data_IF_482404109825
#
_entry.id   IF_482404109825
#
_cell.length_a   1.000
_cell.length_b   1.000
_cell.length_c   1.000
_cell.angle_alpha   90.00
_cell.angle_beta   90.00
_cell.angle_gamma   90.00
#
_symmetry.space_group_name_H-M   'P 1'
#
loop_
_entity.id
_entity.type
_entity.pdbx_description
1 polymer ?
#
# COMPACT_ATOMS: atom_id res chain seq x y z
N UNK A 1 15.94 6.90 24.26
CA UNK A 1 16.96 6.14 23.84
C UNK A 1 16.81 4.42 24.00
N UNK A 2 16.04 4.55 25.62
CA UNK A 2 15.64 3.36 26.08
C UNK A 2 14.47 2.56 25.14
N UNK A 3 13.35 3.11 24.76
CA UNK A 3 12.58 3.08 23.79
C UNK A 3 12.27 2.28 22.49
N UNK A 4 13.75 2.95 21.27
CA UNK A 4 13.57 2.24 20.47
C UNK A 4 14.30 0.89 20.40
N UNK A 5 15.02 0.91 21.48
CA UNK A 5 15.69 -0.65 21.59
C UNK A 5 14.69 -1.50 22.30
N UNK A 6 13.71 -1.58 23.20
CA UNK A 6 12.73 -1.96 24.16
C UNK A 6 11.46 -2.02 22.58
N UNK A 7 11.34 -1.28 21.95
CA UNK A 7 10.59 -1.76 20.65
C UNK A 7 10.70 -2.80 19.61
N UNK A 8 12.48 -2.85 19.04
CA UNK A 8 13.08 -3.89 18.52
C UNK A 8 13.34 -5.30 19.52
N UNK A 9 13.12 -5.08 20.52
CA UNK A 9 13.45 -6.01 21.69
C UNK A 9 11.63 -7.21 22.02
N UNK A 10 10.67 -6.32 21.47
CA UNK A 10 9.39 -6.29 21.74
C UNK A 10 8.74 -7.56 20.95
N UNK A 11 9.45 -6.99 19.71
CA UNK A 11 9.28 -8.18 18.25
C UNK A 11 9.63 -9.34 18.22
N UNK A 12 10.49 -9.58 19.50
CA UNK A 12 11.52 -11.60 19.14
C UNK A 12 10.79 -12.10 20.21
N UNK A 13 9.92 -11.60 21.01
CA UNK A 13 9.35 -12.13 22.53
C UNK A 13 8.14 -12.12 22.50
N UNK A 14 7.32 -12.04 21.63
CA UNK A 14 5.82 -12.68 22.23
C UNK A 14 5.31 -13.44 20.93
N UNK A 15 6.07 -14.39 20.76
CA UNK A 15 5.11 -15.99 20.60
C UNK A 15 5.92 -17.56 21.59
N UNK A 16 4.63 -18.02 22.03
CA UNK A 16 4.80 -19.21 21.54
C UNK A 16 3.14 -20.18 21.73
N UNK A 17 2.64 -19.88 20.85
CA UNK A 17 1.33 -20.93 20.68
C UNK A 17 1.84 -21.84 18.98
N UNK A 18 2.81 -23.00 18.94
CA UNK A 18 3.19 -24.05 18.45
C UNK A 18 1.89 -24.98 18.93
N UNK A 19 0.58 -24.86 17.60
CA UNK A 19 0.07 -25.60 16.97
C UNK A 19 0.16 -26.34 16.30
N UNK A 20 0.44 -27.61 16.59
CA UNK A 20 0.91 -28.94 15.21
C UNK A 20 -0.83 -29.11 14.59
N UNK A 21 -1.04 -28.54 13.42
CA UNK A 21 -2.01 -29.74 12.62
C UNK A 21 -1.72 -30.48 11.86
N UNK A 22 -2.44 -32.15 11.23
CA UNK A 22 -1.61 -32.53 10.63
C UNK A 22 -1.71 -32.38 8.85
N UNK A 23 -0.45 -32.79 8.30
CA UNK A 23 -0.33 -32.70 6.57
C UNK A 23 -1.56 -33.83 6.47
N UNK A 24 -1.81 -33.74 6.15
CA UNK A 24 -2.93 -35.00 4.86
C UNK A 24 -1.46 -35.20 3.86
N UNK A 25 -1.09 -36.18 4.10
CA UNK A 25 -0.70 -36.99 2.72
C UNK A 25 -1.37 -37.42 1.49
N UNK A 26 -0.88 -36.65 0.76
CA UNK A 26 -1.55 -37.09 -0.31
C UNK A 26 0.04 -37.24 -1.57
N UNK A 27 0.39 -38.88 -1.42
CA UNK A 27 1.14 -38.99 -2.69
C UNK A 27 0.76 -38.91 -3.92
N UNK A 28 1.49 -38.75 -4.70
CA UNK A 28 1.66 -38.79 -5.93
C UNK A 28 3.06 -38.62 -6.66
N UNK A 29 3.65 -39.63 -6.64
CA UNK A 29 4.98 -40.01 -7.71
C UNK A 29 5.82 -39.30 -8.27
N UNK A 30 7.15 -39.30 -7.87
CA UNK A 30 8.54 -38.72 -8.22
C UNK A 30 8.51 -38.95 -9.73
N UNK A 31 9.18 -37.30 -10.49
CA UNK A 31 10.32 -37.66 -11.36
C UNK A 31 11.10 -37.03 -11.20
N UNK A 32 12.43 -37.33 -10.87
CA UNK A 32 13.94 -36.92 -10.23
C UNK A 32 14.03 -35.59 -11.34
N UNK A 33 14.21 -34.41 -10.95
CA UNK A 33 15.17 -33.61 -11.34
C UNK A 33 16.41 -33.46 -10.26
N UNK A 34 17.05 -33.26 -10.88
CA UNK A 34 18.48 -32.79 -9.77
C UNK A 34 18.56 -32.09 -8.74
N UNK A 35 19.27 -31.65 -7.87
CA UNK A 35 19.57 -30.89 -7.13
C UNK A 35 20.09 -29.62 -7.53
N UNK A 36 19.66 -28.60 -8.29
CA UNK A 36 19.84 -27.53 -8.52
C UNK A 36 20.12 -27.29 -7.18
N UNK A 37 21.44 -27.02 -6.96
CA UNK A 37 21.52 -26.11 -5.45
C UNK A 37 21.11 -24.39 -6.29
N UNK A 38 20.33 -24.43 -5.01
CA UNK A 38 19.11 -22.94 -5.40
C UNK A 38 20.10 -22.35 -4.67
N UNK A 39 20.89 -21.31 -5.74
CA UNK A 39 21.86 -20.30 -5.84
C UNK A 39 21.23 -19.10 -5.48
N UNK A 40 21.19 -18.74 -3.49
CA UNK A 40 20.78 -17.49 -3.02
C UNK A 40 21.40 -16.85 -3.55
N UNK A 41 20.97 -15.34 -4.73
CA UNK A 41 21.37 -14.69 -4.85
C UNK A 41 21.51 -13.59 -3.50
N UNK A 42 22.78 -13.53 -3.31
CA UNK A 42 23.51 -13.01 -1.84
C UNK A 42 24.53 -11.51 -2.70
N UNK A 43 24.59 -10.28 -2.50
CA UNK A 43 24.96 -9.31 -2.14
C UNK A 43 24.95 -8.44 -1.26
N UNK A 44 26.90 -8.40 -1.26
CA UNK A 44 26.98 -7.60 0.13
C UNK A 44 28.43 -6.69 -0.41
N UNK A 45 28.60 -5.49 0.02
CA UNK A 45 29.27 -4.71 -0.18
C UNK A 45 29.50 -3.87 1.44
N UNK A 46 31.10 -4.45 1.27
CA UNK A 46 31.97 -4.28 2.71
C UNK A 46 32.16 -2.54 2.80
N UNK A 47 31.14 -1.99 3.46
CA UNK A 47 30.72 -0.69 3.43
C UNK A 47 31.87 -0.40 5.01
N UNK A 48 32.21 0.82 5.63
CA UNK A 48 33.31 1.00 6.48
C UNK A 48 32.03 1.37 7.76
N UNK A 49 32.38 0.55 8.78
CA UNK A 49 31.60 1.22 9.89
C UNK A 49 31.92 2.49 10.62
N UNK A 50 31.03 3.44 10.74
CA UNK A 50 30.68 4.99 11.17
C UNK A 50 30.01 4.87 12.00
N UNK A 51 30.46 5.41 13.36
CA UNK A 51 29.51 6.07 14.33
C UNK A 51 29.00 7.30 14.61
N UNK A 52 27.94 8.10 14.43
CA UNK A 52 27.67 9.06 14.12
C UNK A 52 27.71 10.15 15.88
N UNK A 53 28.43 11.47 15.66
CA UNK A 53 29.10 11.94 16.38
C UNK A 53 27.74 12.62 17.46
N UNK A 54 26.62 13.30 16.91
CA UNK A 54 25.04 13.27 17.31
C UNK A 54 24.62 13.08 16.70
N UNK A 55 23.15 12.97 17.36
CA UNK A 55 21.60 12.47 17.23
C UNK A 55 21.10 13.38 15.44
N UNK A 56 21.99 14.26 15.10
CA UNK A 56 21.58 14.74 13.95
C UNK A 56 22.11 14.11 12.70
N UNK A 57 23.69 13.80 13.35
CA UNK A 57 24.76 13.59 12.49
C UNK A 57 24.65 12.01 11.77
N UNK A 58 23.02 11.62 11.32
CA UNK A 58 23.17 9.99 10.16
C UNK A 58 23.64 10.09 9.05
N UNK A 59 22.91 11.18 8.60
CA UNK A 59 23.34 11.43 7.17
C UNK A 59 24.83 11.70 7.09
N UNK A 60 25.25 12.28 7.74
CA UNK A 60 27.19 12.58 7.90
C UNK A 60 27.64 11.32 7.97
N UNK A 61 27.32 10.45 9.22
CA UNK A 61 27.69 9.64 8.93
C UNK A 61 27.65 8.68 8.14
N UNK A 62 26.82 8.43 7.69
CA UNK A 62 26.43 7.45 6.10
C UNK A 62 26.96 7.84 4.90
N UNK A 63 27.47 9.29 4.75
CA UNK A 63 27.91 9.68 3.43
C UNK A 63 29.53 9.20 4.04
N UNK A 64 29.94 9.53 5.23
CA UNK A 64 31.49 9.56 5.08
C UNK A 64 31.80 8.15 5.07
N UNK A 65 31.00 6.63 5.54
CA UNK A 65 30.74 5.59 5.37
C UNK A 65 30.94 5.39 3.46
N UNK A 66 29.74 5.87 2.70
CA UNK A 66 29.96 5.87 1.47
C UNK A 66 31.37 6.48 0.92
N UNK A 67 31.84 7.24 1.30
CA UNK A 67 32.66 8.16 0.81
C UNK A 67 34.06 7.17 1.03
N UNK A 68 34.15 6.34 2.46
CA UNK A 68 35.58 5.83 2.75
C UNK A 68 35.39 3.97 1.86
N UNK A 69 34.03 3.47 1.57
CA UNK A 69 34.07 3.01 0.96
C UNK A 69 34.74 3.00 -0.97
N UNK A 70 34.08 4.06 -1.48
CA UNK A 70 34.73 4.15 -2.19
C UNK A 70 35.93 5.01 -2.33
N UNK A 71 36.85 4.92 -1.54
CA UNK A 71 38.19 4.85 -1.16
C UNK A 71 38.79 6.52 -0.80
N UNK A 72 37.94 7.27 -0.32
CA UNK A 72 38.17 8.19 -0.21
C UNK A 72 39.31 8.51 1.38
N UNK A 73 40.53 9.11 1.29
CA UNK A 73 41.32 9.16 2.65
C UNK A 73 40.70 10.17 3.70
N UNK A 74 39.82 10.06 3.99
CA UNK A 74 39.36 11.32 4.95
C UNK A 74 40.13 12.29 5.66
N UNK A 75 39.77 13.14 4.92
CA UNK A 75 40.59 14.52 5.14
C UNK A 75 39.73 15.36 5.70
N UNK A 76 38.49 15.07 6.27
CA UNK A 76 37.57 16.08 6.42
C UNK A 76 36.61 15.33 7.96
N UNK A 77 36.36 15.92 8.95
CA UNK A 77 35.15 15.72 9.64
C UNK A 77 34.22 15.24 9.60
N UNK A 78 33.37 14.43 10.25
CA UNK A 78 32.04 14.41 10.61
C UNK A 78 31.30 15.80 10.58
N UNK A 79 31.80 16.80 10.81
CA UNK A 79 31.00 18.06 11.23
C UNK A 79 31.78 19.04 9.98
N UNK A 80 32.27 18.70 9.42
CA UNK A 80 32.45 19.62 8.44
C UNK A 80 31.62 18.50 7.07
N UNK A 81 32.10 17.67 6.75
CA UNK A 81 30.66 16.86 6.26
C UNK A 81 29.37 17.46 5.96
N UNK A 82 29.07 17.61 7.45
CA UNK A 82 27.74 17.65 7.95
C UNK A 82 27.41 19.07 7.09
N UNK A 83 28.21 20.29 7.48
CA UNK A 83 27.90 21.56 7.23
C UNK A 83 28.05 21.83 5.64
N UNK A 84 28.83 20.82 4.52
CA UNK A 84 28.63 20.78 3.59
C UNK A 84 27.52 20.35 2.77
N UNK A 85 27.12 19.47 3.52
CA UNK A 85 25.45 18.59 2.69
C UNK A 85 24.98 19.60 3.02
N UNK A 86 24.59 20.20 4.52
CA UNK A 86 23.51 21.30 4.78
C UNK A 86 23.54 22.33 4.25
N UNK A 87 24.58 22.79 3.63
CA UNK A 87 24.89 24.26 3.01
C UNK A 87 24.25 23.70 1.26
N UNK A 88 24.57 23.02 0.44
CA UNK A 88 24.15 22.26 -0.62
C UNK A 88 22.91 21.71 -0.46
N UNK A 89 22.14 20.93 0.16
CA UNK A 89 21.18 20.48 0.27
C UNK A 89 19.60 22.26 0.65
N UNK A 90 20.29 22.95 1.31
CA UNK A 90 19.83 24.43 1.07
C UNK A 90 19.02 24.21 2.61
N UNK A 91 18.90 22.63 3.90
CA UNK A 91 18.31 22.68 4.86
C UNK A 91 18.68 23.81 5.51
N UNK A 92 17.14 24.10 6.12
CA UNK A 92 16.55 25.48 6.49
C UNK A 92 17.28 25.09 8.31
N UNK A 93 17.35 25.85 8.62
CA UNK A 93 18.13 26.43 10.05
C UNK A 93 17.32 26.01 10.71
N UNK A 94 15.52 25.90 10.95
CA UNK A 94 14.81 25.13 11.63
C UNK A 94 14.91 23.44 11.83
N UNK A 95 15.90 23.07 11.05
CA UNK A 95 15.78 21.43 10.77
C UNK A 95 17.09 21.00 11.22
N UNK A 96 17.17 20.16 12.49
CA UNK A 96 18.14 19.30 13.15
C UNK A 96 18.90 18.60 12.17
N UNK A 97 18.71 18.15 11.08
CA UNK A 97 19.69 17.56 10.23
C UNK A 97 19.98 17.34 8.84
N UNK A 98 20.09 16.66 7.93
CA UNK A 98 19.92 17.05 6.45
C UNK A 98 19.28 16.45 5.52
N UNK A 99 18.56 16.96 4.78
CA UNK A 99 17.58 16.36 3.57
C UNK A 99 18.53 15.88 2.97
N UNK A 100 17.66 14.79 2.44
CA UNK A 100 18.09 13.93 1.52
C UNK A 100 17.13 14.57 -0.09
N UNK A 101 17.90 14.57 -1.04
CA UNK A 101 17.34 15.26 -2.22
C UNK A 101 18.03 15.29 -3.13
N UNK A 102 17.75 15.80 -4.58
CA UNK A 102 18.86 15.66 -5.61
C UNK A 102 19.55 16.37 -5.07
N UNK A 103 20.18 17.22 -4.94
CA UNK A 103 21.83 18.22 -4.64
C UNK A 103 22.19 17.42 -4.30
N UNK A 104 21.82 16.56 -2.69
CA UNK A 104 22.83 15.62 -2.22
C UNK A 104 23.36 14.62 -3.11
N UNK A 105 22.21 14.00 -4.03
CA UNK A 105 23.06 12.88 -4.81
C UNK A 105 23.84 13.61 -5.52
N UNK A 106 23.67 14.73 -6.45
CA UNK A 106 25.03 15.52 -6.82
C UNK A 106 26.21 15.64 -6.28
N UNK A 107 26.18 16.15 -5.16
CA UNK A 107 27.29 16.80 -3.94
C UNK A 107 28.02 15.00 -3.92
N UNK A 108 27.04 13.58 -3.99
CA UNK A 108 27.82 12.42 -3.25
C UNK A 108 29.13 12.45 -4.64
N UNK A 109 28.71 12.34 -6.08
CA UNK A 109 29.28 12.34 -7.17
C UNK A 109 30.26 13.03 -7.26
N UNK A 110 29.56 14.44 -6.93
CA UNK A 110 31.20 15.47 -7.33
C UNK A 110 32.22 15.29 -6.23
N UNK A 111 31.96 15.16 -5.19
CA UNK A 111 32.70 14.21 -3.89
C UNK A 111 33.53 13.02 -3.84
N UNK A 112 32.70 12.02 -4.58
CA UNK A 112 33.66 10.78 -5.27
C UNK A 112 34.73 11.13 -6.13
N UNK A 113 34.02 11.35 -7.11
CA UNK A 113 34.79 11.60 -8.69
C UNK A 113 36.00 12.66 -8.11
N UNK A 114 35.79 14.22 -7.41
CA UNK A 114 36.67 15.51 -6.87
C UNK A 114 38.30 14.24 -6.01
N UNK A 115 37.36 13.85 -5.38
CA UNK A 115 38.46 12.98 -4.15
C UNK A 115 39.33 11.30 -4.27
N UNK A 116 38.48 10.76 -5.21
CA UNK A 116 39.32 9.18 -5.17
C UNK A 116 39.33 9.35 -6.99
N UNK A 117 38.76 9.99 -8.34
CA UNK A 117 38.48 10.11 -9.87
C UNK A 117 37.86 9.23 -10.01
N UNK A 118 36.83 8.30 -9.32
CA UNK A 118 36.00 7.29 -9.75
C UNK A 118 34.50 8.15 -9.87
N UNK A 119 34.02 7.42 -11.21
CA UNK A 119 32.58 8.21 -11.56
C UNK A 119 31.76 7.27 -10.57
N UNK A 120 30.68 7.79 -10.05
CA UNK A 120 29.60 7.67 -9.51
C UNK A 120 28.56 8.01 -10.18
N UNK A 121 27.43 7.24 -9.73
CA UNK A 121 25.95 7.68 -10.98
C UNK A 121 24.67 7.54 -9.38
N UNK A 122 24.91 8.14 -8.11
CA UNK A 122 23.94 8.06 -7.92
C UNK A 122 22.59 9.46 -7.78
N UNK A 123 21.71 8.77 -7.80
CA UNK A 123 20.50 9.41 -7.76
C UNK A 123 19.83 9.39 -6.55
N UNK A 124 18.72 10.62 -6.73
CA UNK A 124 17.73 10.79 -5.51
C UNK A 124 16.27 10.28 -6.16
N UNK A 125 15.69 9.33 -5.32
CA UNK A 125 14.25 8.81 -5.38
C UNK A 125 13.44 8.78 -3.82
N UNK A 126 12.67 9.90 -4.29
CA UNK A 126 11.67 10.49 -2.79
C UNK A 126 10.31 9.13 -3.03
N UNK A 127 10.13 8.60 -2.13
CA UNK A 127 8.96 7.71 -1.70
C UNK A 127 8.09 8.21 -1.03
N UNK A 128 6.80 8.09 -1.14
CA UNK A 128 5.52 8.64 -0.64
C UNK A 128 5.05 7.91 0.33
N UNK A 129 4.54 8.63 1.00
CA UNK A 129 3.52 7.45 2.01
C UNK A 129 2.70 6.69 1.83
N UNK A 130 2.75 6.02 0.77
CA UNK A 130 1.65 5.00 -0.17
C UNK A 130 2.20 3.83 -0.44
N UNK A 131 3.98 3.67 -0.29
CA UNK A 131 4.51 2.81 -0.32
C UNK A 131 4.49 1.83 0.42
N UNK A 132 5.14 0.53 -0.23
CA UNK A 132 4.98 -0.15 0.66
C UNK A 132 3.60 -1.55 1.14
N UNK A 133 2.74 -1.05 0.51
CA UNK A 133 1.41 -1.46 0.76
C UNK A 133 1.32 -2.62 -0.08
N UNK A 134 2.22 -3.62 -0.70
CA UNK A 134 1.62 -4.45 -1.85
C UNK A 134 2.74 -5.04 -2.39
N UNK A 135 2.58 -6.60 -2.38
CA UNK A 135 4.23 -7.35 -2.96
C UNK A 135 4.93 -6.70 -3.88
N UNK A 136 3.91 -5.90 -5.13
CA UNK A 136 4.31 -4.96 -6.12
C UNK A 136 5.66 -3.98 -5.71
N UNK A 137 5.05 -3.79 -4.85
CA UNK A 137 6.36 -2.16 -3.93
C UNK A 137 7.36 -3.37 -3.49
N UNK A 138 7.32 -4.10 -2.92
CA UNK A 138 8.84 -4.87 -2.19
C UNK A 138 9.26 -5.47 -3.60
N UNK A 139 8.90 -5.72 -4.67
CA UNK A 139 9.52 -6.35 -5.58
C UNK A 139 10.49 -4.98 -6.25
N UNK A 140 9.59 -4.46 -6.65
CA UNK A 140 10.36 -2.70 -7.02
C UNK A 140 11.69 -2.35 -6.25
N UNK A 141 11.27 -2.46 -5.28
CA UNK A 141 12.00 -1.70 -4.21
C UNK A 141 13.67 -2.82 -3.88
N UNK A 142 13.04 -4.26 -4.02
CA UNK A 142 14.18 -5.20 -3.87
C UNK A 142 15.09 -5.02 -5.41
N UNK A 143 14.12 -4.95 -6.51
CA UNK A 143 15.05 -4.90 -8.22
C UNK A 143 16.01 -3.27 -7.53
N UNK A 144 15.42 -2.42 -7.22
CA UNK A 144 16.22 -1.35 -7.15
C UNK A 144 17.76 -1.49 -5.74
N UNK A 145 17.28 -1.91 -5.28
CA UNK A 145 18.12 -2.36 -4.20
C UNK A 145 19.42 -3.36 -4.64
N UNK A 146 18.68 -4.40 -5.30
CA UNK A 146 19.60 -5.74 -6.51
C UNK A 146 20.73 -4.29 -7.41
N UNK A 147 20.23 -3.60 -8.00
CA UNK A 147 20.58 -3.95 -9.00
C UNK A 147 21.58 -2.15 -8.61
N UNK A 148 21.31 -1.40 -7.63
CA UNK A 148 22.26 -0.69 -7.31
C UNK A 148 23.90 -1.23 -6.08
N UNK A 149 23.40 -2.52 -5.68
CA UNK A 149 24.15 -3.09 -4.66
C UNK A 149 25.34 -4.08 -5.92
N UNK A 150 24.74 -4.53 -7.28
CA UNK A 150 25.32 -5.34 -7.89
C UNK A 150 26.26 -4.58 -8.51
N UNK A 151 26.19 -2.85 -9.23
CA UNK A 151 27.05 -2.04 -9.36
C UNK A 151 27.78 -1.51 -8.48
N UNK A 152 28.13 -2.05 -7.17
CA UNK A 152 29.25 -1.72 -6.24
C UNK A 152 28.64 -0.51 -5.69
N UNK A 153 27.36 0.25 -5.72
CA UNK A 153 26.75 1.28 -5.61
C UNK A 153 26.03 0.97 -3.62
N UNK A 154 26.62 1.29 -2.54
CA UNK A 154 25.74 1.05 -1.40
C UNK A 154 24.60 2.39 -1.65
N UNK A 155 23.59 2.36 -0.93
CA UNK A 155 22.60 3.00 -0.80
C UNK A 155 22.33 3.65 0.42
N UNK A 156 21.73 5.28 0.45
CA UNK A 156 21.53 5.73 1.78
C UNK A 156 19.85 5.87 1.74
N UNK A 157 19.78 5.16 2.59
CA UNK A 157 18.05 5.53 2.57
C UNK A 157 17.74 5.77 4.04
N UNK A 158 17.21 6.86 3.62
CA UNK A 158 16.47 8.19 4.79
C UNK A 158 15.20 7.18 4.69
N UNK A 159 15.03 6.80 6.08
CA UNK A 159 13.74 6.44 7.34
C UNK A 159 13.12 7.24 8.13
N UNK A 160 11.35 7.43 8.41
CA UNK A 160 11.15 8.14 9.21
C UNK A 160 10.51 7.26 10.18
N UNK A 161 10.73 6.45 11.06
CA UNK A 161 10.50 5.54 12.27
C UNK A 161 9.42 6.16 12.68
N UNK A 162 9.11 7.43 12.47
CA UNK A 162 7.97 8.14 13.29
C UNK A 162 7.42 9.75 12.06
N UNK A 163 6.53 10.35 12.46
CA UNK A 163 6.17 11.16 12.03
C UNK A 163 7.30 12.77 12.60
N UNK A 164 8.04 13.05 11.88
CA UNK A 164 9.05 14.03 12.50
C UNK A 164 10.08 13.27 12.66
N UNK A 165 10.33 11.78 13.08
CA UNK A 165 11.67 11.93 13.15
C UNK A 165 12.52 10.90 12.23
N UNK A 166 13.09 11.27 11.26
CA UNK A 166 13.68 11.44 10.24
C UNK A 166 15.49 10.73 11.09
N UNK A 167 15.77 9.38 10.26
CA UNK A 167 16.66 8.69 10.35
C UNK A 167 17.82 8.31 8.82
N UNK A 168 18.91 8.37 9.03
CA UNK A 168 19.24 7.50 7.77
C UNK A 168 20.34 6.48 7.87
N UNK A 169 20.68 5.25 7.60
CA UNK A 169 20.98 4.16 7.36
C UNK A 169 21.66 4.02 5.89
N UNK A 170 22.79 3.20 5.61
CA UNK A 170 23.80 2.63 4.18
C UNK A 170 23.05 1.47 4.25
N UNK A 171 22.38 0.87 3.66
CA UNK A 171 21.65 -0.23 2.42
C UNK A 171 23.24 -0.63 1.73
N UNK A 172 23.97 -2.24 2.41
CA UNK A 172 24.94 -2.30 1.83
C UNK A 172 25.01 -3.93 1.68
N UNK A 173 23.99 -4.74 1.93
CA UNK A 173 23.73 -6.23 1.27
C UNK A 173 22.11 -6.57 0.93
N UNK A 174 21.94 -7.92 0.22
CA UNK A 174 21.02 -7.99 0.14
C UNK A 174 20.43 -9.65 0.03
N UNK A 175 19.93 -10.42 -0.09
CA UNK A 175 19.19 -11.62 -0.10
C UNK A 175 17.80 -11.75 -0.42
N UNK A 176 17.65 -12.36 -1.97
CA UNK A 176 16.35 -12.54 -2.32
C UNK A 176 16.20 -13.56 -1.61
N UNK A 177 14.46 -13.71 -0.88
CA UNK A 177 13.95 -15.08 -1.16
C UNK A 177 13.40 -14.98 -2.28
N UNK A 178 13.37 -16.24 -3.15
CA UNK A 178 12.71 -16.68 -4.06
C UNK A 178 11.49 -17.70 -4.20
N UNK A 179 10.80 -17.47 -2.64
CA UNK A 179 9.84 -18.26 -2.43
C UNK A 179 8.31 -16.41 -2.51
N UNK A 180 8.84 -16.00 -1.74
CA UNK A 180 8.09 -14.74 -1.09
C UNK A 180 9.14 -13.76 -0.76
N UNK A 181 8.77 -12.52 -1.98
CA UNK A 181 9.94 -10.89 -1.55
C UNK A 181 9.25 -10.44 0.11
N UNK A 182 8.02 -10.90 0.53
CA UNK A 182 8.24 -10.06 2.06
C UNK A 182 8.82 -11.03 2.73
N UNK A 183 10.33 -11.67 2.49
CA UNK A 183 11.43 -11.95 3.99
C UNK A 183 12.43 -12.03 2.97
N UNK A 184 12.78 -11.26 1.95
CA UNK A 184 13.45 -10.42 1.66
C UNK A 184 14.73 -9.93 2.05
N UNK A 185 16.07 -10.18 2.29
CA UNK A 185 16.86 -9.95 3.23
C UNK A 185 17.76 -9.26 3.02
N UNK A 186 17.60 -7.74 3.93
CA UNK A 186 17.93 -6.14 3.58
C UNK A 186 19.17 -6.17 4.70
N UNK A 187 20.55 -5.72 4.54
CA UNK A 187 21.95 -5.71 5.36
C UNK A 187 21.97 -4.01 5.19
N UNK A 188 22.05 -3.26 6.22
CA UNK A 188 22.22 -2.03 6.63
C UNK A 188 23.28 -1.53 7.86
N UNK A 189 24.21 -0.83 7.15
CA UNK A 189 24.94 -0.28 8.68
C UNK A 189 24.55 1.04 8.96
N UNK A 190 23.56 0.72 10.70
CA UNK A 190 23.41 2.07 11.36
C UNK A 190 24.25 2.69 12.07
N UNK A 191 24.24 4.49 11.51
CA UNK A 191 25.16 5.20 12.04
C UNK A 191 25.19 5.47 14.02
N UNK A 192 23.98 4.64 14.14
CA UNK A 192 24.08 4.81 15.97
C UNK A 192 24.70 4.36 16.48
N UNK A 193 24.96 3.56 16.37
CA UNK A 193 26.11 2.66 16.83
C UNK A 193 27.17 2.27 15.71
N UNK A 194 27.14 2.19 14.11
CA UNK A 194 27.84 1.66 13.59
C UNK A 194 28.11 0.07 13.48
N UNK A 195 26.93 -0.62 13.16
CA UNK A 195 26.76 -2.05 13.81
C UNK A 195 25.97 -1.99 12.58
N UNK A 196 26.31 -3.14 12.06
CA UNK A 196 24.96 -4.20 10.36
C UNK A 196 23.92 -5.00 11.10
N UNK A 197 22.74 -4.79 10.70
CA UNK A 197 21.70 -5.38 11.11
C UNK A 197 20.65 -5.34 9.63
N UNK A 198 20.38 -6.77 9.86
CA UNK A 198 19.67 -7.61 9.20
C UNK A 198 18.10 -7.21 9.31
N UNK A 199 17.36 -6.72 8.39
CA UNK A 199 15.86 -6.80 8.44
C UNK A 199 15.25 -7.29 7.14
N UNK A 200 14.18 -8.34 7.14
CA UNK A 200 13.21 -8.43 6.59
C UNK A 200 11.96 -7.55 6.07
N UNK A 201 11.67 -7.81 4.63
CA UNK A 201 11.04 -6.63 3.93
C UNK A 201 9.63 -6.61 4.45
N UNK A 202 8.74 -7.71 4.97
CA UNK A 202 7.83 -7.54 5.77
C UNK A 202 8.01 -7.27 7.19
N UNK A 203 9.52 -6.43 8.03
CA UNK A 203 9.95 -5.51 8.76
C UNK A 203 9.91 -3.55 8.41
N UNK A 204 10.58 -4.12 7.20
CA UNK A 204 11.20 -2.56 6.81
C UNK A 204 9.84 -1.96 6.33
N UNK A 205 8.96 -2.75 5.74
CA UNK A 205 7.54 -1.84 5.29
C UNK A 205 6.62 -0.83 6.56
N UNK A 206 6.83 -1.47 7.50
CA UNK A 206 6.12 -1.08 8.30
C UNK A 206 7.32 0.44 8.85
N UNK A 207 8.53 0.43 8.44
CA UNK A 207 9.11 1.95 8.31
C UNK A 207 8.97 2.99 7.14
N UNK A 208 8.16 2.43 6.36
CA UNK A 208 7.72 3.11 4.80
C UNK A 208 6.76 3.74 5.07
N UNK A 209 6.00 3.02 6.24
CA UNK A 209 4.52 3.99 6.61
C UNK A 209 4.64 5.56 6.11
N UNK A 210 5.77 6.43 6.50
CA UNK A 210 5.80 7.79 6.50
C UNK A 210 6.29 8.32 5.50
N UNK A 211 6.77 7.34 4.49
CA UNK A 211 7.71 7.45 3.36
C UNK A 211 9.06 7.34 3.58
N UNK A 212 9.66 7.58 2.75
CA UNK A 212 11.25 7.05 2.65
C UNK A 212 12.06 7.97 1.13
N UNK A 213 13.46 8.09 1.64
CA UNK A 213 14.27 8.48 0.59
C UNK A 213 15.17 7.66 0.75
N UNK A 214 15.69 7.70 -0.85
CA UNK A 214 16.92 6.73 -1.36
C UNK A 214 18.05 7.60 -1.95
N UNK A 215 19.25 7.81 -1.80
CA UNK A 215 20.44 8.04 -2.59
C UNK A 215 21.12 6.77 -2.85
N UNK A 216 20.89 6.12 -4.28
CA UNK A 216 21.78 5.27 -5.26
C UNK A 216 21.39 4.84 -6.13
N UNK A 217 22.21 4.16 -6.99
CA UNK A 217 22.03 4.23 -8.37
C UNK A 217 20.99 3.86 -9.21
N UNK A 218 20.86 4.76 -10.13
CA UNK A 218 19.61 4.61 -11.47
C UNK A 218 18.60 5.49 -10.56
N UNK A 219 16.97 5.33 -11.39
CA UNK A 219 16.16 5.93 -10.73
C UNK A 219 15.07 4.36 -10.11
N UNK A 220 14.58 5.11 -9.30
CA UNK A 220 13.49 3.61 -9.08
C UNK A 220 12.33 3.56 -10.05
N UNK A 221 11.74 2.55 -10.28
CA UNK A 221 10.34 2.40 -10.99
C UNK A 221 9.17 3.35 -10.04
N UNK A 222 8.65 3.81 -10.99
CA UNK A 222 7.65 3.94 -10.63
C UNK A 222 6.70 3.44 -9.83
N UNK A 223 5.66 3.71 -8.62
CA UNK A 223 4.64 2.60 -7.93
C UNK A 223 3.42 2.92 -9.35
N UNK A 224 3.18 1.84 -9.22
CA UNK A 224 1.30 1.94 -9.92
C UNK A 224 0.51 2.73 -9.09
N UNK A 225 -0.35 3.52 -10.32
CA UNK A 225 -1.57 4.10 -9.49
C UNK A 225 -2.66 3.67 -8.70
N UNK A 226 -2.28 2.18 -8.77
CA UNK A 226 -3.43 1.43 -7.68
C UNK A 226 -3.33 0.36 -7.45
N UNK A 227 -3.55 -0.64 -6.49
CA UNK A 227 -3.70 -1.93 -6.43
C UNK A 227 -4.53 -2.90 -6.93
N UNK A 228 -4.42 -3.70 -7.83
CA UNK A 228 -5.71 -4.25 -7.57
C UNK A 228 -5.65 -5.64 -6.87
N UNK A 229 -7.19 -6.03 -6.34
CA UNK A 229 -7.74 -6.89 -5.60
C UNK A 229 -8.42 -8.61 -6.27
N UNK A 230 -7.77 -9.13 -5.80
CA UNK A 230 -8.89 -10.44 -6.66
C UNK A 230 -9.62 -10.43 -5.68
N UNK A 231 -11.18 -10.52 -6.53
CA UNK A 231 -12.57 -10.47 -5.58
C UNK A 231 -13.55 -11.70 -5.75
N UNK A 232 -14.33 -12.33 -5.52
CA UNK A 232 -15.13 -13.18 -6.12
C UNK A 232 -16.35 -12.29 -6.82
N UNK A 233 -16.74 -12.61 -8.08
CA UNK A 233 -17.44 -12.15 -9.28
C UNK A 233 -19.04 -12.30 -8.48
N UNK A 234 -19.93 -11.80 -8.98
CA UNK A 234 -21.40 -12.17 -9.04
C UNK A 234 -21.97 -11.80 -10.11
N UNK A 235 -23.25 -11.88 -10.02
CA UNK A 235 -24.44 -11.56 -11.06
C UNK A 235 -25.81 -11.95 -11.01
N UNK A 236 -26.63 -11.12 -9.91
CA UNK A 236 -27.72 -11.44 -9.47
C UNK A 236 -28.94 -10.57 -9.80
N UNK A 237 -29.68 -11.45 -10.56
CA UNK A 237 -31.26 -10.52 -10.76
C UNK A 237 -31.99 -10.86 -9.76
N UNK A 238 -32.26 -9.55 -9.38
CA UNK A 238 -33.78 -9.41 -8.55
C UNK A 238 -34.94 -9.43 -9.29
N UNK A 239 -35.89 -9.89 -9.78
CA UNK A 239 -37.16 -10.16 -9.80
C UNK A 239 -38.76 -9.95 -9.22
N UNK A 240 -39.57 -8.86 -9.81
CA UNK A 240 -40.69 -8.69 -9.03
C UNK A 240 -40.63 -8.38 -7.73
N UNK A 241 -39.88 -6.74 -7.12
CA UNK A 241 -39.51 -6.18 -5.99
C UNK A 241 -40.36 -5.58 -6.47
N UNK A 242 -40.95 -5.97 -4.87
CA UNK A 242 -42.70 -4.89 -4.48
C UNK A 242 -42.38 -2.91 -4.88
N UNK A 243 -43.18 -2.96 -4.66
CA UNK A 243 -43.59 -1.46 -5.03
C UNK A 243 -43.55 -0.52 -3.34
N UNK A 244 -43.51 -1.52 -2.31
CA UNK A 244 -43.31 -0.99 -0.97
C UNK A 244 -42.40 -0.08 0.21
N UNK A 245 -41.01 0.00 -1.13
CA UNK A 245 -39.85 0.56 -0.86
C UNK A 245 -39.44 -0.42 0.28
N UNK A 246 -39.13 -1.46 0.43
CA UNK A 246 -38.06 -1.95 1.10
C UNK A 246 -36.77 -2.25 0.66
N UNK A 247 -35.91 -2.81 1.34
CA UNK A 247 -34.55 -3.09 0.88
C UNK A 247 -34.42 -4.60 0.76
N UNK A 248 -34.11 -5.20 -0.41
CA UNK A 248 -33.74 -6.45 -0.33
C UNK A 248 -32.28 -6.60 -0.65
N UNK A 249 -31.80 -7.44 -0.12
CA UNK A 249 -30.43 -7.79 0.02
C UNK A 249 -29.96 -8.14 -1.21
N UNK A 250 -29.08 -8.29 -2.04
CA UNK A 250 -28.61 -9.05 -3.48
C UNK A 250 -27.39 -9.94 -3.48
N UNK A 251 -26.31 -9.17 -3.07
CA UNK A 251 -25.37 -10.14 -2.75
C UNK A 251 -23.77 -9.04 -2.00
N UNK A 252 -23.17 -9.23 -1.37
CA UNK A 252 -21.94 -8.69 -0.93
C UNK A 252 -20.89 -9.35 -1.39
N UNK A 253 -19.93 -7.77 -1.40
CA UNK A 253 -18.24 -8.26 -1.44
C UNK A 253 -17.54 -8.30 0.08
N UNK A 254 -16.79 -9.00 -0.31
CA UNK A 254 -16.39 -9.07 1.12
C UNK A 254 -14.50 -8.56 0.59
N UNK A 255 -14.17 -7.77 1.28
CA UNK A 255 -12.51 -7.86 1.13
C UNK A 255 -11.62 -7.61 2.58
N UNK A 256 -10.76 -9.04 2.63
CA UNK A 256 -9.58 -8.44 3.61
C UNK A 256 -8.49 -7.28 3.33
N UNK A 257 -8.69 -6.43 3.74
CA UNK A 257 -7.58 -5.42 3.02
C UNK A 257 -6.03 -5.34 3.94
N UNK A 258 -6.20 -5.67 5.37
CA UNK A 258 -4.77 -6.28 5.82
C UNK A 258 -4.10 -6.94 5.20
N UNK A 259 -4.31 -8.44 4.61
CA UNK A 259 -4.13 -9.67 3.72
C UNK A 259 -3.54 -8.89 2.27
N UNK A 260 -3.77 -7.72 1.82
CA UNK A 260 -3.98 -7.59 0.38
C UNK A 260 -2.89 -6.53 0.36
N UNK A 261 -2.35 -5.53 1.70
CA UNK A 261 -2.27 -4.35 1.28
C UNK A 261 -1.36 -4.55 3.04
N UNK A 262 -1.22 -4.88 3.71
CA UNK A 262 -0.39 -5.17 5.00
C UNK A 262 -1.10 -3.88 6.47
N UNK A 263 -1.87 -2.86 5.27
CA UNK A 263 -2.66 -2.22 6.34
C UNK A 263 -3.80 -2.69 7.17
N UNK A 264 -3.51 -2.50 8.33
CA UNK A 264 -4.47 -2.99 9.64
C UNK A 264 -5.35 -1.49 10.19
N UNK A 265 -4.57 -0.58 9.65
CA UNK A 265 -4.77 1.35 10.34
C UNK A 265 -5.88 1.30 9.10
N UNK A 266 -7.12 2.11 9.48
CA UNK A 266 -7.73 2.62 9.07
C UNK A 266 -7.21 3.83 9.05
N UNK A 267 -7.02 5.00 9.24
CA UNK A 267 -6.55 6.49 9.47
C UNK A 267 -5.36 6.18 8.33
N UNK A 268 -4.35 5.34 8.09
CA UNK A 268 -3.50 4.99 7.27
C UNK A 268 -3.81 4.69 6.26
N UNK A 269 -4.89 4.11 6.05
CA UNK A 269 -5.52 3.12 4.65
C UNK A 269 -6.40 4.21 4.45
N UNK A 270 -7.30 5.45 4.85
CA UNK A 270 -7.75 6.59 3.92
C UNK A 270 -6.53 7.61 3.63
N UNK A 271 -5.68 7.42 4.05
CA UNK A 271 -4.60 7.89 4.21
C UNK A 271 -3.60 8.12 2.58
N UNK A 272 -3.48 6.66 2.39
CA UNK A 272 -2.46 5.92 1.60
C UNK A 272 -3.60 5.87 0.22
N UNK A 273 -5.01 5.69 0.53
CA UNK A 273 -6.10 5.12 -0.68
C UNK A 273 -7.11 6.63 -0.44
N UNK A 274 -7.22 6.96 -2.15
CA UNK A 274 -8.01 7.95 -2.34
C UNK A 274 -9.37 7.66 -2.27
N UNK A 275 -9.93 6.44 -3.57
CA UNK A 275 -10.82 5.96 -3.80
C UNK A 275 -10.99 4.02 -3.91
N UNK A 276 -12.00 3.23 -3.80
CA UNK A 276 -12.14 2.12 -3.92
C UNK A 276 -13.04 1.92 -4.97
N UNK A 277 -12.72 1.23 -6.29
CA UNK A 277 -13.21 1.65 -7.51
C UNK A 277 -13.69 0.07 -7.95
N UNK A 278 -14.96 -0.61 -8.84
CA UNK A 278 -15.49 -1.47 -9.15
C UNK A 278 -15.03 -1.08 -10.44
N UNK A 279 -14.45 -1.29 -11.42
CA UNK A 279 -14.37 -1.17 -12.99
C UNK A 279 -14.99 -1.87 -13.57
N UNK A 280 -15.09 -3.19 -12.98
CA UNK A 280 -16.32 -4.03 -14.34
C UNK A 280 -17.56 -4.52 -13.16
N UNK A 281 -17.90 -3.16 -12.37
CA UNK A 281 -19.25 -3.54 -11.76
C UNK A 281 -20.21 -2.80 -12.98
N UNK A 282 -21.70 -3.36 -12.92
CA UNK A 282 -21.98 -2.70 -13.71
C UNK A 282 -23.82 -3.51 -13.30
N UNK A 283 -24.50 -2.22 -13.40
CA UNK A 283 -26.24 -2.12 -12.74
C UNK A 283 -27.11 -2.19 -13.82
N UNK A 284 -28.79 -2.80 -13.83
CA UNK A 284 -29.38 -2.31 -14.59
C UNK A 284 -30.79 -2.54 -13.24
N UNK A 285 -31.59 -1.47 -14.52
CA UNK A 285 -32.72 -1.57 -14.13
C UNK A 285 -33.69 -1.85 -15.11
N UNK A 286 -34.39 -2.99 -15.14
CA UNK A 286 -35.33 -3.21 -16.19
C UNK A 286 -36.70 -2.40 -16.05
N UNK A 287 -37.21 -1.74 -17.13
CA UNK A 287 -38.01 -0.76 -17.46
C UNK A 287 -39.22 -1.65 -18.19
N UNK A 288 -40.20 -1.05 -18.03
CA UNK A 288 -41.45 -1.73 -18.55
C UNK A 288 -41.58 -2.50 -20.17
N UNK A 289 -41.05 -1.06 -20.51
CA UNK A 289 -41.71 -0.76 -22.05
C UNK A 289 -40.14 0.07 -22.49
N UNK A 290 -39.16 -0.27 -21.90
CA UNK A 290 -38.11 0.26 -22.88
C UNK A 290 -36.90 -0.51 -22.36
N UNK A 291 -36.03 0.03 -23.23
CA UNK A 291 -34.33 -0.73 -22.88
C UNK A 291 -33.83 -0.46 -20.79
N UNK A 292 -32.91 -1.30 -20.96
CA UNK A 292 -32.84 -1.22 -19.45
C UNK A 292 -32.22 -0.04 -19.00
N UNK A 293 -32.70 0.84 -17.96
CA UNK A 293 -31.41 2.01 -17.63
C UNK A 293 -30.10 1.07 -16.85
N UNK A 294 -29.38 1.44 -17.77
CA UNK A 294 -27.65 0.99 -17.29
C UNK A 294 -27.08 1.69 -16.82
N UNK A 295 -25.81 1.45 -15.74
CA UNK A 295 -25.03 2.40 -14.47
C UNK A 295 -23.71 1.12 -15.35
N UNK A 296 -22.69 1.85 -15.21
CA UNK A 296 -21.28 1.26 -15.10
C UNK A 296 -20.38 1.82 -14.64
N UNK A 297 -19.67 0.85 -14.21
CA UNK A 297 -18.59 1.24 -13.07
C UNK A 297 -18.84 1.58 -12.14
N UNK A 298 -18.52 1.54 -10.33
CA UNK A 298 -18.68 1.94 -8.95
C UNK A 298 -17.61 2.32 -8.54
N UNK A 299 -17.40 3.53 -7.43
CA UNK A 299 -16.42 3.94 -6.72
C UNK A 299 -16.70 4.61 -5.64
N UNK A 300 -16.08 4.40 -4.29
CA UNK A 300 -16.17 5.45 -3.14
C UNK A 300 -14.66 5.78 -3.28
N UNK A 301 -15.01 7.24 -2.64
CA UNK A 301 -13.64 7.88 -1.82
C UNK A 301 -13.50 7.40 -0.72
N UNK A 302 -12.42 7.14 -0.08
CA UNK A 302 -11.92 7.04 1.29
C UNK A 302 -11.98 7.71 2.24
N UNK A 303 -12.69 9.16 1.36
CA UNK A 303 -13.24 10.06 2.41
C UNK A 303 -14.39 10.01 3.35
N UNK A 304 -15.21 9.06 2.52
CA UNK A 304 -16.78 8.57 3.43
C UNK A 304 -16.71 7.43 4.45
N UNK A 305 -14.97 6.86 4.77
CA UNK A 305 -14.61 5.85 6.10
C UNK A 305 -14.06 6.58 7.02
N UNK A 306 -14.50 6.13 8.32
CA UNK A 306 -13.90 6.47 9.53
C UNK A 306 -12.21 7.18 9.35
N UNK A 307 -11.75 8.12 10.16
CA UNK A 307 -10.88 8.68 10.04
C UNK A 307 -9.85 7.81 11.32
N UNK A 308 -10.48 7.65 12.03
CA UNK A 308 -10.04 6.93 13.18
C UNK A 308 -10.13 5.42 13.21
N UNK A 309 -9.43 4.40 13.77
CA UNK A 309 -9.49 2.73 14.24
C UNK A 309 -10.61 2.89 14.60
N UNK A 310 -11.71 1.75 14.15
CA UNK A 310 -12.80 1.36 14.36
C UNK A 310 -13.13 0.05 14.34
N UNK A 311 -13.79 -0.49 15.43
CA UNK A 311 -13.68 -2.37 15.25
C UNK A 311 -14.61 -2.66 14.67
N UNK A 312 -16.12 -1.60 14.53
CA UNK A 312 -17.17 -2.29 13.91
C UNK A 312 -17.58 -0.66 13.36
N UNK A 313 -17.91 -0.59 11.96
CA UNK A 313 -18.56 0.77 11.25
C UNK A 313 -19.17 -0.10 10.37
N UNK A 314 -20.55 1.12 10.57
CA UNK A 314 -21.59 0.48 8.64
C UNK A 314 -21.91 1.93 8.85
N UNK A 315 -21.18 2.03 7.25
CA UNK A 315 -22.30 3.49 6.56
C UNK A 315 -23.64 4.11 6.62
N UNK A 316 -24.35 4.52 6.24
CA UNK A 316 -25.72 5.47 6.02
C UNK A 316 -25.74 4.28 4.40
N UNK A 317 -26.75 4.49 3.89
CA UNK A 317 -27.36 3.55 2.56
C UNK A 317 -27.13 4.58 1.26
N UNK A 318 -25.74 4.40 0.86
CA UNK A 318 -25.89 5.13 -0.37
C UNK A 318 -26.51 4.52 -1.97
N UNK A 319 -26.98 5.57 -2.75
CA UNK A 319 -27.60 5.22 -3.36
C UNK A 319 -26.55 5.23 -4.96
N UNK A 320 -26.57 3.89 -5.04
CA UNK A 320 -26.22 3.76 -6.37
C UNK A 320 -26.29 4.24 -7.98
N UNK A 321 -28.06 3.00 -8.36
CA UNK A 321 -28.29 3.86 -9.30
C UNK A 321 -30.05 3.78 -9.29
N UNK A 322 -30.78 4.54 -10.13
CA UNK A 322 -31.89 4.80 -9.83
C UNK A 322 -33.03 5.06 -11.09
N UNK A 323 -33.75 4.63 -11.08
CA UNK A 323 -34.48 5.16 -12.36
C UNK A 323 -36.15 5.10 -12.16
N UNK A 324 -36.96 6.08 -12.53
CA UNK A 324 -38.68 5.89 -12.21
C UNK A 324 -39.13 6.32 -13.99
N UNK A 325 -39.99 5.22 -13.66
CA UNK A 325 -41.08 5.28 -15.25
C UNK A 325 -42.29 5.93 -14.62
N UNK A 326 -43.22 6.09 -15.69
CA UNK A 326 -44.80 6.57 -15.18
C UNK A 326 -45.49 5.45 -16.37
N UNK A 327 -46.76 4.95 -15.74
CA UNK A 327 -47.17 3.47 -16.48
C UNK A 327 -48.37 4.02 -15.94
N UNK A 328 -49.56 4.45 -16.77
CA UNK A 328 -50.72 4.79 -16.50
C UNK A 328 -50.72 6.27 -15.80
N UNK A 329 -51.28 5.64 -14.28
CA UNK A 329 -51.75 6.89 -13.27
C UNK A 329 -50.86 6.46 -12.71
N UNK A 330 -49.55 5.63 -12.30
CA UNK A 330 -48.59 5.24 -11.47
C UNK A 330 -47.22 5.49 -11.55
N UNK A 331 -46.30 5.76 -10.91
CA UNK A 331 -44.84 6.08 -11.17
C UNK A 331 -44.30 4.95 -10.05
N UNK A 332 -43.09 4.14 -11.12
CA UNK A 332 -42.71 3.24 -10.44
C UNK A 332 -40.84 3.78 -10.00
N UNK A 333 -40.33 4.29 -8.75
CA UNK A 333 -39.31 4.46 -8.99
C UNK A 333 -37.97 3.36 -8.89
N UNK A 334 -37.73 2.45 -8.74
CA UNK A 334 -36.87 1.19 -9.01
C UNK A 334 -34.83 1.87 -8.52
N UNK A 335 -34.31 1.56 -7.51
CA UNK A 335 -33.32 1.79 -7.18
C UNK A 335 -32.41 0.40 -6.23
N UNK A 336 -31.20 0.71 -6.54
CA UNK A 336 -29.96 0.10 -6.36
C UNK A 336 -29.24 0.83 -5.17
N UNK A 337 -29.27 0.47 -3.76
CA UNK A 337 -28.10 1.33 -2.93
C UNK A 337 -27.15 -0.03 -2.41
N UNK A 338 -26.04 0.70 -1.53
CA UNK A 338 -24.63 -0.04 -1.34
C UNK A 338 -24.73 0.41 0.41
N UNK A 339 -24.64 -0.39 1.19
CA UNK A 339 -23.95 0.16 2.62
C UNK A 339 -22.43 -0.61 2.53
N UNK A 340 -21.79 0.16 3.34
CA UNK A 340 -20.07 -0.03 3.48
C UNK A 340 -20.07 -0.87 5.19
N UNK A 341 -19.43 -1.77 5.32
CA UNK A 341 -19.91 -2.23 6.59
C UNK A 341 -17.80 -2.57 6.88
N UNK A 342 -17.15 -1.91 7.82
CA UNK A 342 -15.59 -2.33 8.07
C UNK A 342 -15.59 -3.20 9.67
N UNK A 343 -14.88 -4.19 9.64
CA UNK A 343 -15.08 -4.96 10.65
C UNK A 343 -13.93 -5.55 11.08
N UNK A 344 -13.34 -5.06 12.32
CA UNK A 344 -11.53 -5.46 12.67
C UNK A 344 -11.91 -6.85 13.37
N UNK A 345 -11.25 -7.83 12.59
CA UNK A 345 -11.11 -9.41 13.67
C UNK A 345 -10.52 -9.36 14.33
N UNK A 346 -10.17 -10.44 15.35
CA UNK A 346 -9.32 -10.12 17.22
C UNK A 346 -7.89 -10.39 16.48
N UNK A 347 -7.19 -10.70 15.34
CA UNK A 347 -6.22 -10.51 14.65
C UNK A 347 -5.29 -8.87 14.37
N UNK A 348 -6.35 -8.35 14.35
CA UNK A 348 -6.43 -7.01 14.20
C UNK A 348 -6.54 -6.95 12.15
N UNK A 349 -6.96 -7.58 11.56
CA UNK A 349 -7.36 -7.41 10.36
C UNK A 349 -8.68 -6.77 9.75
N UNK A 350 -7.95 -6.19 9.04
CA UNK A 350 -9.41 -4.88 8.63
C UNK A 350 -10.15 -5.97 7.32
N UNK A 351 -11.26 -5.83 7.68
CA UNK A 351 -12.41 -6.29 6.52
C UNK A 351 -13.36 -5.22 5.89
N UNK A 352 -13.12 -4.97 4.65
CA UNK A 352 -14.52 -4.22 4.02
C UNK A 352 -15.21 -5.29 3.59
N UNK A 353 -16.42 -4.99 3.73
CA UNK A 353 -18.04 -5.68 2.70
C UNK A 353 -18.39 -4.06 2.13
N UNK A 354 -19.11 -4.69 1.12
CA UNK A 354 -19.78 -3.49 0.19
C UNK A 354 -21.12 -4.98 0.04
N UNK A 355 -21.99 -4.23 0.75
CA UNK A 355 -23.27 -4.73 0.20
C UNK A 355 -24.50 -4.06 -0.33
N UNK A 356 -25.03 -4.62 -1.37
CA UNK A 356 -25.80 -4.17 -2.20
C UNK A 356 -27.23 -4.32 -1.83
N UNK A 357 -28.01 -3.69 -2.16
CA UNK A 357 -29.17 -3.34 -1.99
C UNK A 357 -30.23 -3.10 -3.10
N UNK A 358 -31.31 -3.57 -3.33
CA UNK A 358 -32.76 -3.28 -4.32
C UNK A 358 -34.13 -3.10 -3.61
N UNK A 359 -34.12 -2.14 -4.31
CA UNK A 359 -35.96 -1.92 -4.14
C UNK A 359 -36.69 -0.88 -5.09
N UNK A 360 -38.09 -1.21 -5.28
CA UNK A 360 -39.24 -0.32 -6.02
C UNK A 360 -39.83 0.58 -4.73
N UNK A 361 -40.30 1.87 -5.38
CA UNK A 361 -41.43 2.36 -4.64
C UNK A 361 -42.85 2.69 -5.72
N UNK A 362 -43.95 2.34 -5.67
CA UNK A 362 -45.12 2.83 -6.51
C UNK A 362 -45.57 4.12 -5.87
N UNK A 363 -46.20 4.73 -6.69
CA UNK A 363 -46.36 6.57 -6.41
C UNK A 363 -47.68 6.59 -6.95
N UNK A 364 -48.92 6.86 -6.44
CA UNK A 364 -50.62 6.86 -7.43
C UNK A 364 -50.32 8.77 -7.82
N UNK A 365 -50.42 8.76 -9.06
CA UNK A 365 -50.75 10.48 -9.38
C UNK A 365 -52.08 10.83 -8.98
N UNK A 366 -52.35 11.74 -7.94
CA UNK A 366 -53.87 11.52 -7.90
C UNK A 366 -54.39 12.88 -9.35
N UNK A 367 -53.66 12.55 -10.25
CA UNK A 367 -54.39 13.52 -11.62
C UNK A 367 -55.25 13.06 -12.97
N UNK A 368 -55.33 11.84 -12.39
CA UNK A 368 -55.52 11.09 -13.28
C UNK A 368 -56.98 9.58 -13.04
N UNK A 369 -57.92 9.35 -13.66
CA UNK A 369 -58.95 8.81 -13.46
C UNK A 369 -58.35 7.37 -12.88
N UNK A 370 -59.15 7.30 -11.74
CA UNK A 370 -58.44 5.04 -11.52
C UNK A 370 -58.82 4.07 -12.82
N UNK A 371 -57.97 3.76 -13.54
CA UNK A 371 -58.56 2.57 -14.34
C UNK A 371 -57.64 1.81 -13.29
N UNK A 372 -58.76 0.91 -12.99
CA UNK A 372 -58.34 -0.38 -12.43
C UNK A 372 -57.38 -1.00 -12.96
N UNK A 373 -56.06 -1.40 -13.19
CA UNK A 373 -55.26 -2.24 -13.39
C UNK A 373 -55.22 -3.42 -12.91
N UNK A 374 -55.02 -4.87 -13.36
CA UNK A 374 -54.98 -5.98 -12.86
C UNK A 374 -53.60 -6.54 -11.98
N UNK A 375 -52.64 -5.61 -12.27
CA UNK A 375 -51.37 -5.70 -12.17
C UNK A 375 -50.96 -4.90 -11.42
N UNK A 376 -50.09 -5.06 -10.65
CA UNK A 376 -49.08 -4.77 -9.64
C UNK A 376 -47.73 -4.33 -10.25
N UNK A 377 -47.16 -3.02 -10.40
CA UNK A 377 -46.36 -2.86 -10.57
C UNK A 377 -44.93 -3.44 -9.78
N UNK A 378 -44.10 -4.09 -10.32
CA UNK A 378 -42.91 -5.04 -9.46
C UNK A 378 -41.59 -3.98 -9.93
N UNK A 379 -40.65 -4.29 -9.67
CA UNK A 379 -39.14 -3.88 -9.96
C UNK A 379 -38.55 -4.78 -10.40
N UNK A 380 -37.41 -4.59 -11.14
CA UNK A 380 -36.68 -5.41 -11.50
C UNK A 380 -35.11 -4.76 -12.35
N UNK A 381 -33.87 -5.69 -11.18
CA UNK A 381 -32.84 -4.77 -11.08
C UNK A 381 -32.20 -6.34 -11.25
N UNK A 382 -30.49 -5.52 -12.37
CA UNK A 382 -29.77 -6.68 -12.35
C UNK A 382 -28.52 -6.11 -11.49
N UNK A 383 -27.34 -6.83 -11.03
CA UNK A 383 -25.73 -6.48 -10.68
C UNK A 383 -25.37 -7.68 -10.98
N UNK A 384 -24.16 -6.96 -11.67
CA UNK A 384 -22.76 -7.58 -11.96
C UNK A 384 -21.89 -7.21 -11.52
N UNK A 385 -20.77 -7.73 -10.44
CA UNK A 385 -19.56 -7.47 -10.31
C UNK A 385 -18.70 -7.90 -10.91
N UNK A 386 -17.57 -7.60 -11.37
CA UNK A 386 -16.40 -8.50 -12.29
C UNK A 386 -15.17 -8.94 -10.83
N UNK A 387 -14.42 -9.60 -11.27
CA UNK A 387 -13.49 -10.50 -10.36
C UNK A 387 -12.74 -9.24 -9.67
N UNK A 388 -12.41 -7.95 -9.94
CA UNK A 388 -11.13 -7.21 -9.22
C UNK A 388 -11.88 -5.73 -8.76
N UNK A 389 -11.56 -5.07 -7.65
CA UNK A 389 -11.74 -4.33 -7.18
C UNK A 389 -10.00 -3.31 -7.52
N UNK A 390 -10.15 -2.02 -7.51
CA UNK A 390 -9.06 -1.29 -7.74
C UNK A 390 -9.00 -0.75 -6.32
N UNK A 391 -7.88 -0.63 -5.17
CA UNK A 391 -7.54 0.92 -4.22
C UNK A 391 -6.81 2.04 -5.30
N UNK A 392 -7.31 2.98 -5.51
CA UNK A 392 -6.67 4.08 -5.81
C UNK A 392 -5.37 4.64 -4.98
N UNK A 393 -4.17 4.84 -5.55
CA UNK A 393 -3.07 5.53 -4.30
C UNK A 393 -3.51 7.05 -4.02
N UNK A 394 -3.35 7.66 -3.14
CA UNK A 394 -3.41 8.65 -2.95
C UNK A 394 -1.64 9.32 -2.86
N UNK A 395 -1.07 9.64 -4.49
CA UNK A 395 0.10 10.26 -4.92
C UNK A 395 -0.01 11.40 -4.67
N UNK A 396 -0.39 12.26 -3.87
CA UNK A 396 -0.60 13.77 -3.85
C UNK A 396 -0.87 14.06 -2.11
N UNK A 397 -0.49 13.28 -1.30
CA UNK A 397 -0.37 13.83 -0.37
C UNK A 397 0.66 13.64 0.68
#
# INVERSE_FOLDING_TARGET
MKKLLSYLLTIFLTNPIITSLPIIQNHQNQLFNSPHSLQKDKLFLKVPQIVQIGADYCVAASLISLFSFWGWEKDKTQSQIYQEARAITKTPTWETGIRANKDLANYINDFIQKTTGKEADYKFNGVDISFGVSLDDIAIFSTYVWNSLSLNTPIIMGIHPNRGLGHAVVLCGYEEDLDNHWFDKYLFMDPTDGKFYEVIAQDLHKIFKYGFKLLGHGNMIGINNGVSIDISAFNDELKSIAGDNKPIFIDEVTVNLTQNVAISDLSYFSTAFSSIDFPSFRSEIKKVNDDPDIRECFGISTSLLPNTNVDYWKSENKLVHAYSEVIGCETIRTWISVTILINRSLNNDLTLSFRFYGGAKVTKNNTLQEIESPYELTGRIKIISGPNLILRRNLEA
#
